data_IF_122646535672
#
_entry.id   IF_122646535672
#
_cell.length_a   1.000
_cell.length_b   1.000
_cell.length_c   1.000
_cell.angle_alpha   90.00
_cell.angle_beta   90.00
_cell.angle_gamma   90.00
#
_symmetry.space_group_name_H-M   'P 1'
#
loop_
_entity.id
_entity.type
_entity.pdbx_description
1 polymer ?
#
# COMPACT_ATOMS: atom_id res chain seq x y z
N UNK A 1 3.24 -7.52 1.38
CA UNK A 1 3.07 -8.83 2.11
C UNK A 1 3.28 -9.92 1.62
N UNK A 2 3.27 -11.14 2.19
CA UNK A 2 3.19 -12.12 1.46
C UNK A 2 1.68 -12.97 2.37
N UNK A 3 0.88 -13.78 0.93
CA UNK A 3 -0.33 -13.85 1.01
C UNK A 3 -0.63 -15.43 1.41
N UNK A 4 0.49 -15.99 1.92
CA UNK A 4 0.56 -17.50 2.38
C UNK A 4 0.46 -17.64 3.34
N UNK A 5 1.18 -16.07 4.20
CA UNK A 5 1.75 -16.32 5.67
C UNK A 5 0.69 -15.00 6.37
N UNK A 6 0.05 -13.90 5.33
CA UNK A 6 0.16 -12.63 6.26
C UNK A 6 0.97 -11.64 6.76
N UNK A 7 2.04 -11.80 6.06
CA UNK A 7 3.09 -11.20 7.24
C UNK A 7 3.91 -10.26 5.50
N UNK A 8 4.38 -9.17 6.25
CA UNK A 8 5.69 -8.80 5.76
C UNK A 8 7.29 -9.31 5.76
N UNK A 9 7.28 -9.51 4.11
CA UNK A 9 8.43 -10.07 4.38
C UNK A 9 9.60 -9.01 3.32
N UNK A 10 9.57 -8.04 2.92
CA UNK A 10 10.20 -6.90 2.38
C UNK A 10 9.58 -5.71 2.45
N UNK A 11 10.57 -4.41 2.83
CA UNK A 11 10.36 -3.44 3.35
C UNK A 11 11.11 -2.39 2.34
N UNK A 12 11.03 -1.53 1.34
CA UNK A 12 11.71 -1.11 0.42
C UNK A 12 11.83 0.71 0.71
N UNK A 13 12.98 1.45 1.06
CA UNK A 13 12.89 2.83 1.65
C UNK A 13 13.21 3.32 -0.29
N UNK A 14 11.97 3.93 -0.51
CA UNK A 14 11.96 4.91 -1.70
C UNK A 14 12.91 6.00 -1.78
N UNK A 15 14.18 6.43 -2.39
CA UNK A 15 15.04 7.13 -2.32
C UNK A 15 14.30 8.56 -3.43
N UNK A 16 14.31 9.75 -2.64
CA UNK A 16 13.66 10.53 -3.44
C UNK A 16 12.72 10.75 -3.24
N UNK A 17 11.91 10.29 -3.09
CA UNK A 17 10.39 9.81 -2.67
C UNK A 17 9.82 10.55 -0.79
N UNK A 18 8.85 11.91 -0.84
CA UNK A 18 7.93 12.21 -0.05
C UNK A 18 6.99 12.17 -0.39
N UNK A 19 6.22 11.56 0.64
CA UNK A 19 4.73 11.76 0.62
C UNK A 19 4.54 10.60 -0.77
N UNK A 20 5.10 9.28 -0.32
CA UNK A 20 4.82 8.39 -1.39
C UNK A 20 3.00 8.30 -1.71
N UNK A 21 2.51 8.19 -2.15
CA UNK A 21 0.76 8.10 -2.21
C UNK A 21 0.18 6.87 -3.32
N UNK A 22 -0.01 7.30 -4.43
CA UNK A 22 -0.02 6.44 -5.66
C UNK A 22 0.77 4.89 -5.50
N UNK A 23 -0.05 4.02 -5.27
CA UNK A 23 0.87 2.94 -5.27
C UNK A 23 0.15 2.01 -6.41
N UNK A 24 0.09 1.17 -6.68
CA UNK A 24 -0.25 0.16 -8.13
C UNK A 24 0.31 -0.83 -8.61
N UNK A 25 0.41 -2.00 -8.42
CA UNK A 25 1.16 -3.44 -9.14
C UNK A 25 0.85 -3.35 -10.57
N UNK A 26 1.28 -3.81 -11.05
CA UNK A 26 1.63 -4.23 -12.82
C UNK A 26 0.35 -5.10 -13.07
N UNK A 27 -1.02 -4.71 -13.69
CA UNK A 27 -1.97 -5.56 -14.10
C UNK A 27 -1.61 -6.49 -15.18
N UNK A 28 -0.69 -6.19 -15.89
CA UNK A 28 -0.52 -7.24 -16.96
C UNK A 28 0.41 -8.83 -16.48
N UNK A 29 1.57 -8.53 -15.76
CA UNK A 29 2.11 -9.60 -15.13
C UNK A 29 2.80 -8.73 -13.73
N UNK A 30 2.75 -9.60 -12.58
CA UNK A 30 3.64 -9.42 -11.61
C UNK A 30 4.81 -8.84 -11.24
N UNK A 31 5.40 -8.20 -12.02
CA UNK A 31 6.93 -7.47 -12.07
C UNK A 31 7.29 -6.44 -11.48
N UNK A 32 6.38 -5.74 -11.61
CA UNK A 32 6.75 -4.05 -10.90
C UNK A 32 5.78 -3.89 -10.25
N UNK A 33 5.82 -3.11 -9.12
CA UNK A 33 5.28 -1.68 -8.16
C UNK A 33 5.75 -0.46 -8.37
N UNK A 34 4.68 0.16 -8.87
CA UNK A 34 4.68 1.72 -9.53
C UNK A 34 4.34 2.43 -7.83
N UNK A 35 5.07 3.58 -7.70
CA UNK A 35 4.37 4.70 -6.59
C UNK A 35 4.97 5.90 -7.45
N UNK A 36 4.27 6.61 -6.38
CA UNK A 36 4.09 8.17 -6.88
C UNK A 36 4.33 9.33 -5.52
N UNK A 37 5.48 9.57 -5.98
CA UNK A 37 5.98 10.86 -4.85
C UNK A 37 5.20 11.95 -4.74
N UNK A 38 4.14 12.23 -3.76
CA UNK A 38 3.89 13.29 -3.71
C UNK A 38 3.89 14.67 -3.75
N UNK A 39 4.96 15.12 -2.99
CA UNK A 39 5.80 16.10 -2.94
C UNK A 39 6.69 16.07 -3.45
N UNK A 40 6.82 17.68 -4.56
CA UNK A 40 8.11 17.49 -5.36
C UNK A 40 9.51 18.24 -4.34
N UNK A 41 10.63 17.58 -4.37
CA UNK A 41 11.64 18.24 -3.58
C UNK A 41 12.54 18.58 -4.67
N UNK A 42 13.88 19.42 -4.28
CA UNK A 42 15.25 19.57 -4.36
C UNK A 42 15.78 18.50 -4.57
N UNK A 43 16.81 18.39 -5.85
CA UNK A 43 17.42 17.11 -6.06
C UNK A 43 19.16 17.55 -6.49
N UNK A 44 19.83 17.15 -5.49
CA UNK A 44 19.83 16.70 -3.97
C UNK A 44 18.88 17.27 -3.40
N UNK A 45 18.71 17.13 -2.62
CA UNK A 45 18.06 17.63 -1.01
C UNK A 45 18.99 17.76 0.08
N UNK A 46 19.68 18.84 -0.10
CA UNK A 46 20.60 18.90 1.04
C UNK A 46 21.04 20.21 1.49
N UNK A 47 19.76 21.08 1.31
CA UNK A 47 19.35 22.25 2.40
C UNK A 47 20.13 23.29 1.30
N UNK A 48 20.37 23.53 -0.25
CA UNK A 48 20.86 24.81 -0.59
C UNK A 48 19.92 24.95 -1.09
N UNK A 49 18.71 24.36 -1.80
CA UNK A 49 17.42 25.17 -2.22
C UNK A 49 16.10 25.17 -1.31
N UNK A 50 16.37 25.27 -0.17
CA UNK A 50 14.96 25.30 0.73
C UNK A 50 13.81 26.12 0.49
N UNK A 51 13.87 27.05 -0.10
CA UNK A 51 12.65 27.92 -0.41
C UNK A 51 12.87 28.35 -2.54
N UNK A 52 12.96 27.65 -2.75
CA UNK A 52 13.44 27.34 -4.38
C UNK A 52 12.75 26.33 -5.17
N UNK A 53 11.00 26.65 -5.25
CA UNK A 53 9.89 25.31 -5.34
C UNK A 53 10.26 25.15 -6.95
N UNK A 54 11.05 26.03 -7.81
CA UNK A 54 11.46 26.07 -9.05
C UNK A 54 12.32 24.91 -9.79
N UNK A 55 13.12 24.67 -8.27
CA UNK A 55 14.34 23.02 -8.67
C UNK A 55 13.61 22.10 -7.82
N UNK A 56 12.24 22.37 -7.38
CA UNK A 56 11.39 20.67 -6.67
C UNK A 56 11.29 19.72 -7.99
N UNK A 57 10.83 18.35 -7.29
CA UNK A 57 10.47 17.76 -8.55
C UNK A 57 10.16 16.58 -7.84
N UNK A 58 8.79 16.52 -8.34
CA UNK A 58 8.55 14.56 -7.87
C UNK A 58 8.53 13.63 -8.79
N UNK A 59 9.10 12.40 -8.19
CA UNK A 59 8.88 11.35 -8.93
C UNK A 59 7.86 9.98 -9.23
N UNK A 60 7.73 9.53 -10.38
CA UNK A 60 7.31 8.22 -10.42
C UNK A 60 8.41 7.11 -9.90
N UNK A 61 8.21 6.34 -9.83
CA UNK A 61 9.48 5.16 -9.34
C UNK A 61 8.66 3.30 -9.29
N UNK A 62 9.33 3.04 -10.50
CA UNK A 62 9.36 1.38 -10.70
C UNK A 62 10.04 0.34 -9.73
N UNK A 63 9.52 -0.10 -8.73
CA UNK A 63 10.06 -1.58 -7.69
C UNK A 63 9.80 -2.88 -8.41
N UNK A 64 11.01 -3.46 -9.10
CA UNK A 64 10.66 -5.00 -9.30
C UNK A 64 10.14 -5.86 -8.16
N UNK A 65 8.56 -6.36 -8.30
CA UNK A 65 8.24 -6.91 -7.25
C UNK A 65 8.17 -8.04 -6.86
N UNK A 66 9.61 -8.54 -7.20
CA UNK A 66 9.72 -9.91 -6.62
C UNK A 66 11.03 -10.16 -5.62
N UNK A 67 12.04 -8.59 -5.91
CA UNK A 67 12.99 -8.49 -5.18
C UNK A 67 13.08 -7.11 -4.38
N UNK A 68 11.70 -6.70 -4.59
CA UNK A 68 11.46 -5.44 -3.97
C UNK A 68 12.39 -4.25 -3.94
N UNK A 69 13.31 -4.14 -5.09
CA UNK A 69 14.66 -3.16 -5.31
C UNK A 69 14.13 -2.04 -6.33
N UNK A 70 13.97 -1.09 -6.10
CA UNK A 70 14.08 0.07 -7.20
C UNK A 70 14.67 -0.10 -7.99
N UNK A 71 13.88 -0.32 -9.73
CA UNK A 71 14.60 -0.22 -10.44
C UNK A 71 15.09 0.73 -11.44
N UNK A 72 14.41 1.78 -11.86
CA UNK A 72 14.50 3.15 -12.29
C UNK A 72 13.38 4.23 -11.44
N UNK A 73 13.39 5.07 -11.65
CA UNK A 73 12.56 6.51 -11.44
C UNK A 73 12.82 7.51 -12.45
N UNK A 74 11.74 8.07 -13.09
CA UNK A 74 11.44 9.35 -13.59
C UNK A 74 10.89 10.50 -13.22
N UNK A 75 11.46 11.79 -13.30
CA UNK A 75 11.49 13.25 -12.73
C UNK A 75 10.34 13.32 -14.08
N UNK A 76 8.91 14.53 -13.47
CA UNK A 76 8.10 14.79 -14.24
C UNK A 76 7.68 16.06 -13.65
N UNK A 77 7.38 16.58 -14.15
CA UNK A 77 6.27 18.19 -14.30
C UNK A 77 5.34 18.48 -13.24
N UNK A 78 5.31 19.25 -12.27
CA UNK A 78 4.17 19.37 -11.73
C UNK A 78 4.32 17.74 -9.98
N UNK A 79 3.67 17.16 -9.92
CA UNK A 79 3.38 16.34 -8.49
C UNK A 79 2.70 15.41 -9.11
N UNK A 80 2.65 13.94 -8.43
CA UNK A 80 1.37 12.94 -8.38
C UNK A 80 0.72 12.20 -7.10
N UNK A 81 -0.09 12.16 -7.60
CA UNK A 81 -1.27 11.33 -6.79
C UNK A 81 -1.65 10.36 -6.70
N UNK A 82 -2.53 9.94 -7.30
CA UNK A 82 -3.04 8.32 -7.52
C UNK A 82 -2.30 7.67 -8.40
N UNK A 83 -2.10 6.41 -8.42
CA UNK A 83 -1.36 5.35 -9.64
C UNK A 83 -2.48 4.31 -10.04
N UNK A 84 -2.07 3.95 -11.40
CA UNK A 84 -2.76 2.88 -12.07
C UNK A 84 -2.14 2.41 -13.07
N UNK A 85 -2.35 1.30 -13.74
CA UNK A 85 -1.13 0.29 -14.79
C UNK A 85 -2.86 -0.12 -15.37
N UNK A 86 -2.16 -0.20 -17.08
CA UNK A 86 -3.07 -1.26 -18.03
C UNK A 86 -3.24 -2.40 -18.21
N UNK A 87 -3.78 -2.97 -18.91
CA UNK A 87 -4.13 -4.53 -18.84
C UNK A 87 -2.85 -4.94 -19.57
N UNK A 88 -2.03 -4.36 -20.63
CA UNK A 88 -1.23 -4.73 -21.25
C UNK A 88 0.61 -4.61 -21.54
N UNK A 89 0.62 -3.92 -19.91
CA UNK A 89 1.94 -4.07 -19.45
C UNK A 89 2.65 -2.48 -20.76
N UNK A 90 1.92 -1.94 -20.89
CA UNK A 90 1.95 -0.74 -21.73
C UNK A 90 2.98 0.60 -21.21
N UNK A 91 1.57 0.94 -19.89
CA UNK A 91 1.92 2.07 -19.75
C UNK A 91 1.31 2.17 -17.72
N UNK A 92 2.26 2.78 -17.38
CA UNK A 92 1.80 3.26 -15.98
C UNK A 92 1.15 4.87 -15.96
N UNK A 93 0.55 5.01 -15.01
CA UNK A 93 -0.25 6.69 -15.29
C UNK A 93 -0.39 7.02 -13.89
N UNK A 94 -0.50 8.49 -13.54
CA UNK A 94 -0.70 8.75 -12.44
C UNK A 94 -1.05 10.22 -12.43
N UNK A 95 -2.27 10.88 -11.45
CA UNK A 95 -2.93 12.16 -11.92
C UNK A 95 -2.32 13.02 -10.83
N UNK A 96 -2.10 14.14 -11.54
CA UNK A 96 -1.54 15.17 -11.37
C UNK A 96 -2.55 16.60 -10.13
N UNK A 97 -2.13 17.27 -9.25
CA UNK A 97 -2.84 17.93 -9.28
C UNK A 97 -2.52 19.11 -8.66
N UNK A 98 -1.00 19.36 -8.91
CA UNK A 98 -0.26 20.73 -8.59
C UNK A 98 0.26 20.84 -10.14
N UNK A 99 -0.05 21.27 -11.18
CA UNK A 99 0.96 20.96 -12.29
C UNK A 99 1.59 22.40 -12.24
N UNK A 100 0.97 23.85 -11.22
CA UNK A 100 1.52 24.61 -10.75
C UNK A 100 2.75 25.11 -10.45
N UNK A 101 3.34 23.69 -9.59
CA UNK A 101 4.67 24.04 -9.05
C UNK A 101 4.50 24.51 -7.39
N UNK A 102 3.13 24.68 -7.20
CA UNK A 102 3.20 26.07 -6.05
C UNK A 102 3.09 25.17 -4.64
N UNK A 103 3.09 25.97 -3.19
CA UNK A 103 3.66 25.44 -2.39
C UNK A 103 2.55 25.88 -1.21
N UNK A 104 1.34 27.05 -2.15
CA UNK A 104 0.88 27.24 -1.07
C UNK A 104 -0.87 26.97 -1.65
N UNK A 105 -1.80 26.62 -1.01
CA UNK A 105 -3.13 25.98 -1.52
C UNK A 105 -3.46 26.95 -2.50
N UNK A 106 -3.86 28.13 -2.61
CA UNK A 106 -4.11 28.93 -3.40
C UNK A 106 -3.34 28.52 -4.85
N UNK A 107 -1.91 28.58 -5.00
CA UNK A 107 -1.36 28.15 -5.95
C UNK A 107 -1.36 27.02 -6.54
N UNK A 108 -1.85 25.70 -6.01
CA UNK A 108 -1.39 24.55 -6.11
C UNK A 108 -3.21 24.78 -6.92
N UNK A 109 -4.36 25.21 -6.94
CA UNK A 109 -5.79 25.59 -7.41
C UNK A 109 -5.60 26.46 -8.03
N UNK A 110 -4.99 27.29 -9.05
CA UNK A 110 -5.02 28.01 -9.95
C UNK A 110 -5.11 27.63 -11.30
N UNK A 111 -4.57 26.59 -11.84
CA UNK A 111 -4.87 26.22 -13.26
C UNK A 111 -6.47 25.47 -13.65
N UNK A 112 -6.64 25.92 -14.39
CA UNK A 112 -8.16 25.16 -14.57
C UNK A 112 -8.29 23.51 -14.57
N UNK A 113 -6.74 23.05 -15.54
CA UNK A 113 -6.47 21.73 -15.62
C UNK A 113 -4.97 21.59 -15.47
N UNK A 114 -5.22 20.48 -14.64
CA UNK A 114 -4.13 19.51 -14.48
C UNK A 114 -3.73 18.40 -15.60
N UNK A 115 -3.28 17.83 -15.02
CA UNK A 115 -2.85 16.48 -15.99
C UNK A 115 -3.24 14.78 -15.66
N UNK A 116 -3.45 14.14 -16.49
CA UNK A 116 -2.73 12.74 -15.94
C UNK A 116 -1.41 12.55 -16.77
N UNK A 117 -0.55 12.00 -15.72
CA UNK A 117 0.63 11.77 -16.42
C UNK A 117 1.09 10.31 -17.02
N UNK A 118 1.25 10.17 -17.95
CA UNK A 118 1.10 8.73 -18.54
C UNK A 118 2.70 8.46 -19.37
N UNK A 119 2.52 7.00 -18.39
CA UNK A 119 4.73 7.00 -18.58
C UNK A 119 4.20 5.62 -19.88
N UNK A 120 4.95 5.45 -20.25
CA UNK A 120 5.42 4.96 -21.60
C UNK A 120 6.45 3.19 -20.92
N UNK A 121 6.20 2.51 -20.23
CA UNK A 121 6.77 1.23 -20.09
C UNK A 121 8.05 0.95 -20.59
N UNK A 122 8.00 0.83 -21.86
CA UNK A 122 8.73 0.15 -22.94
C UNK A 122 9.83 0.84 -23.14
N UNK A 123 9.38 2.17 -23.50
CA UNK A 123 10.32 3.21 -23.82
C UNK A 123 11.70 3.66 -22.50
N UNK A 124 10.93 3.63 -21.39
CA UNK A 124 11.71 3.93 -20.39
C UNK A 124 12.58 2.54 -19.70
N UNK A 125 11.99 1.35 -19.98
CA UNK A 125 12.66 0.20 -19.50
C UNK A 125 13.64 -0.02 -20.78
N UNK A 126 13.77 0.63 -21.97
CA UNK A 126 14.87 0.14 -23.41
C UNK A 126 15.54 1.45 -22.59
N UNK A 127 15.41 2.70 -22.51
CA UNK A 127 16.08 3.98 -22.30
C UNK A 127 17.25 3.22 -21.11
N UNK A 128 16.63 2.95 -19.83
CA UNK A 128 17.42 1.86 -18.69
C UNK A 128 18.37 0.44 -18.94
N UNK A 129 17.96 0.24 -20.28
CA UNK A 129 18.39 -1.00 -20.90
C UNK A 129 20.07 -0.83 -21.38
N UNK A 130 20.13 0.66 -22.28
CA UNK A 130 20.80 1.46 -22.88
C UNK A 130 21.60 2.35 -21.82
N UNK A 131 21.60 2.46 -20.59
CA UNK A 131 22.16 2.94 -19.59
C UNK A 131 21.96 4.07 -19.53
N UNK A 132 21.13 4.98 -20.27
CA UNK A 132 20.10 6.40 -19.98
C UNK A 132 19.74 6.38 -18.43
N UNK A 133 20.00 7.75 -18.34
CA UNK A 133 19.33 8.16 -16.69
C UNK A 133 20.56 8.67 -15.77
N UNK A 134 20.01 9.34 -14.88
CA UNK A 134 21.42 10.23 -14.51
C UNK A 134 21.70 9.85 -13.11
N UNK A 135 22.55 8.91 -12.36
CA UNK A 135 22.75 8.34 -10.90
C UNK A 135 23.08 9.69 -10.03
N UNK A 136 22.47 9.49 -8.34
CA UNK A 136 22.21 9.99 -7.31
C UNK A 136 23.06 9.31 -6.43
N UNK A 137 23.48 10.23 -5.30
CA UNK A 137 24.00 9.65 -4.28
C UNK A 137 23.47 8.18 -3.52
N UNK A 138 21.88 9.00 -3.49
CA UNK A 138 21.48 8.46 -2.74
C UNK A 138 20.22 6.91 -3.67
N UNK A 139 20.71 6.67 -4.56
CA UNK A 139 20.41 5.33 -5.16
C UNK A 139 21.21 5.16 -6.45
N UNK A 140 21.57 3.71 -6.35
CA UNK A 140 22.05 3.10 -7.99
C UNK A 140 21.43 3.04 -8.81
N UNK A 141 19.86 3.14 -9.04
CA UNK A 141 18.90 3.10 -9.63
C UNK A 141 18.96 4.38 -10.47
N UNK A 142 18.81 4.35 -12.16
CA UNK A 142 18.69 5.40 -12.92
C UNK A 142 17.80 6.12 -12.82
N UNK A 143 17.78 7.43 -12.39
CA UNK A 143 16.77 8.89 -12.46
C UNK A 143 16.91 9.02 -14.11
N UNK A 144 15.38 8.77 -15.44
CA UNK A 144 15.10 9.06 -16.34
C UNK A 144 14.23 10.90 -16.12
N UNK A 145 14.78 11.92 -16.88
CA UNK A 145 14.05 13.33 -17.36
C UNK A 145 12.66 13.05 -17.78
N UNK A 146 11.40 13.14 -17.61
CA UNK A 146 10.64 12.48 -17.65
C UNK A 146 9.50 14.27 -18.13
N UNK A 147 10.16 15.21 -17.71
CA UNK A 147 9.81 16.74 -17.99
C UNK A 147 9.52 17.06 -19.25
N UNK A 148 9.09 18.23 -19.57
CA UNK A 148 8.68 18.78 -21.24
C UNK A 148 8.56 17.93 -22.20
N UNK A 149 8.98 18.22 -23.26
CA UNK A 149 8.37 17.52 -24.37
C UNK A 149 9.58 16.32 -24.42
N UNK A 150 9.25 14.87 -24.00
CA UNK A 150 10.31 13.96 -24.52
C UNK A 150 9.61 12.44 -24.61
N UNK A 151 10.42 11.16 -24.74
CA UNK A 151 9.36 10.20 -25.56
C UNK A 151 8.89 9.19 -24.60
N UNK A 152 9.18 9.83 -22.93
CA UNK A 152 8.93 8.69 -22.12
C UNK A 152 7.55 9.08 -21.22
N UNK A 153 7.52 10.19 -21.20
CA UNK A 153 6.06 10.57 -20.61
C UNK A 153 5.00 11.42 -21.52
N UNK A 154 3.91 11.38 -21.31
CA UNK A 154 2.38 12.18 -22.23
C UNK A 154 1.86 12.89 -21.20
N UNK A 155 1.52 14.07 -21.07
CA UNK A 155 0.52 14.51 -20.08
C UNK A 155 -0.65 15.34 -21.49
N UNK A 156 -1.83 14.54 -20.28
CA UNK A 156 -3.28 14.37 -21.06
C UNK A 156 -3.97 15.52 -20.29
N UNK A 157 -4.35 16.69 -20.43
CA UNK A 157 -4.75 17.48 -19.51
C UNK A 157 -6.43 17.48 -18.77
N UNK A 158 -6.84 17.36 -17.66
CA UNK A 158 -7.62 16.79 -16.98
C UNK A 158 -7.64 18.56 -16.21
N UNK A 159 -9.32 18.31 -15.74
CA UNK A 159 -10.22 19.33 -14.79
C UNK A 159 -10.18 18.70 -13.66
N UNK A 160 -10.10 19.38 -12.33
CA UNK A 160 -9.46 20.54 -12.26
C UNK A 160 -8.58 19.57 -10.61
N UNK A 161 -7.15 20.07 -10.31
CA UNK A 161 -6.77 18.98 -9.24
C UNK A 161 -6.80 17.84 -9.35
N UNK A 162 -7.26 16.51 -10.40
CA UNK A 162 -7.92 15.40 -10.18
C UNK A 162 -7.37 14.19 -9.35
N UNK A 163 -8.06 13.69 -8.58
CA UNK A 163 -7.23 13.20 -7.62
C UNK A 163 -7.62 11.23 -8.15
N UNK A 164 -8.85 10.62 -8.16
CA UNK A 164 -8.50 9.43 -8.99
C UNK A 164 -8.07 8.71 -9.94
N UNK A 165 -7.23 8.20 -10.52
CA UNK A 165 -7.34 7.30 -11.89
C UNK A 165 -7.70 6.04 -11.80
N UNK A 166 -8.07 5.69 -12.39
CA UNK A 166 -9.10 4.32 -11.88
C UNK A 166 -9.12 3.40 -13.57
N UNK A 167 -9.41 2.04 -13.81
CA UNK A 167 -8.52 1.32 -15.29
C UNK A 167 -9.85 0.75 -15.11
N UNK A 168 -10.90 0.59 -16.40
CA UNK A 168 -12.13 0.03 -16.53
C UNK A 168 -11.52 -1.22 -16.68
N UNK A 169 -12.36 -2.49 -16.67
CA UNK A 169 -11.90 -3.90 -16.06
C UNK A 169 -12.00 -4.66 -17.64
N UNK A 170 -12.02 -3.76 -19.43
CA UNK A 170 -11.84 -4.07 -20.17
C UNK A 170 -10.74 -3.69 -20.40
N UNK A 171 -10.05 -2.94 -19.68
CA UNK A 171 -8.66 -1.98 -20.52
C UNK A 171 -8.69 -1.25 -21.50
N UNK A 172 -9.87 -0.55 -21.31
CA UNK A 172 -10.03 0.22 -22.76
C UNK A 172 -9.83 1.99 -21.93
N UNK A 173 -10.35 2.48 -20.82
CA UNK A 173 -10.65 3.74 -20.50
C UNK A 173 -9.81 3.45 -19.28
N UNK A 174 -9.47 5.06 -19.26
CA UNK A 174 -8.81 5.33 -17.26
C UNK A 174 -9.56 6.38 -17.56
N UNK A 175 -10.05 6.29 -16.06
CA UNK A 175 -10.98 7.29 -15.73
C UNK A 175 -10.52 8.36 -14.37
N UNK A 176 -10.45 9.43 -15.06
CA UNK A 176 -9.96 10.47 -14.01
C UNK A 176 -10.84 11.51 -13.35
N UNK A 177 -11.04 11.00 -11.64
CA UNK A 177 -12.07 11.94 -11.02
C UNK A 177 -11.50 13.51 -10.53
N UNK A 178 -12.34 14.13 -11.23
CA UNK A 178 -11.91 15.88 -11.19
C UNK A 178 -11.76 16.55 -10.17
N UNK A 179 -11.99 16.16 -8.93
CA UNK A 179 -12.49 16.73 -7.62
C UNK A 179 -12.85 17.93 -7.29
N UNK A 180 -12.48 19.01 -7.90
CA UNK A 180 -12.60 20.34 -7.55
C UNK A 180 -13.23 20.37 -8.79
N UNK A 181 -13.00 19.68 -10.20
CA UNK A 181 -14.15 19.96 -11.23
C UNK A 181 -15.63 18.94 -10.86
N UNK A 182 -16.79 19.09 -11.20
CA UNK A 182 -17.43 18.39 -10.86
C UNK A 182 -17.83 17.10 -11.98
N UNK A 183 -16.52 16.70 -12.74
CA UNK A 183 -16.96 15.81 -13.72
C UNK A 183 -15.84 14.82 -13.85
N UNK A 184 -15.97 13.64 -14.29
CA UNK A 184 -14.83 12.73 -14.46
C UNK A 184 -13.94 12.47 -15.70
N UNK A 185 -13.12 12.66 -16.48
CA UNK A 185 -13.00 12.90 -17.47
C UNK A 185 -12.45 11.30 -17.80
N UNK A 186 -12.94 10.58 -19.50
CA UNK A 186 -13.01 9.29 -20.12
C UNK A 186 -11.70 9.26 -20.71
N UNK A 187 -10.45 9.20 -20.90
CA UNK A 187 -9.74 8.40 -21.49
C UNK A 187 -8.96 7.60 -22.19
N UNK A 188 -9.19 7.10 -23.70
CA UNK A 188 -8.73 6.05 -24.12
C UNK A 188 -7.41 5.76 -24.19
N UNK A 189 -7.26 4.63 -23.57
CA UNK A 189 -5.85 3.97 -23.44
C UNK A 189 -5.52 3.39 -25.03
N UNK A 190 -6.36 2.83 -25.81
CA UNK A 190 -5.78 2.57 -27.16
C UNK A 190 -5.19 3.66 -27.66
N UNK A 191 -5.46 4.74 -27.59
CA UNK A 191 -5.03 6.09 -28.43
C UNK A 191 -3.53 6.54 -28.09
N UNK A 192 -3.39 6.44 -26.67
CA UNK A 192 -1.96 6.19 -26.06
C UNK A 192 -1.07 6.72 -27.25
N UNK A 193 -0.27 5.09 -27.61
CA UNK A 193 0.03 4.94 -28.84
C UNK A 193 0.29 6.16 -30.09
N UNK A 194 -0.68 6.86 -30.50
CA UNK A 194 -0.74 7.68 -31.57
C UNK A 194 -0.41 8.66 -30.59
N UNK A 195 -0.75 9.11 -29.44
CA UNK A 195 -0.42 10.39 -28.76
C UNK A 195 1.38 10.67 -28.71
N UNK A 196 1.81 9.45 -28.24
CA UNK A 196 3.23 9.26 -27.73
C UNK A 196 3.84 9.36 -29.01
N UNK A 197 3.64 9.26 -30.71
CA UNK A 197 3.90 9.24 -31.59
C UNK A 197 3.76 10.43 -32.31
N UNK A 198 3.05 11.43 -31.58
CA UNK A 198 2.77 13.14 -32.17
C UNK A 198 2.16 13.11 -33.39
N UNK A 199 0.86 11.65 -33.79
CA UNK A 199 -0.13 11.85 -34.88
C UNK A 199 -1.40 12.22 -34.09
N UNK A 200 -1.78 12.41 -32.86
CA UNK A 200 -2.72 13.17 -32.44
C UNK A 200 -2.32 13.82 -30.85
N UNK A 201 -2.73 14.98 -30.55
CA UNK A 201 -2.71 15.75 -29.14
C UNK A 201 -3.22 14.96 -28.44
N UNK A 202 -1.95 14.99 -26.82
CA UNK A 202 -2.39 14.53 -25.70
C UNK A 202 -3.90 14.07 -25.65
N UNK A 203 -4.70 15.80 -25.73
CA UNK A 203 -6.02 16.11 -25.45
C UNK A 203 -6.81 14.63 -26.40
N UNK A 204 -6.47 14.78 -27.34
CA UNK A 204 -7.46 14.10 -28.31
C UNK A 204 -7.50 12.45 -27.82
N UNK A 205 -6.58 12.37 -26.55
CA UNK A 205 -6.62 10.67 -26.09
C UNK A 205 -8.33 10.61 -25.59
N UNK A 206 -9.36 12.21 -24.95
CA UNK A 206 -10.40 12.30 -24.07
C UNK A 206 -11.33 11.72 -25.21
N UNK A 207 -12.21 10.96 -24.71
CA UNK A 207 -13.74 10.57 -25.09
C UNK A 207 -14.75 11.39 -24.59
N UNK A 208 -15.03 11.78 -23.27
CA UNK A 208 -16.14 12.69 -22.72
C UNK A 208 -15.40 13.10 -21.35
N UNK A 209 -16.02 14.26 -20.93
CA UNK A 209 -16.24 14.49 -19.86
C UNK A 209 -17.48 14.64 -19.20
N UNK A 210 -18.08 13.83 -18.57
CA UNK A 210 -19.66 13.79 -18.03
C UNK A 210 -19.68 14.64 -16.66
N UNK A 211 -20.80 15.52 -16.07
CA UNK A 211 -20.76 15.77 -15.53
C UNK A 211 -21.54 14.89 -14.11
N UNK A 212 -20.81 14.68 -13.17
CA UNK A 212 -21.35 13.50 -12.21
C UNK A 212 -21.66 14.00 -10.38
N UNK A 213 -21.45 15.51 -10.35
CA UNK A 213 -21.90 15.96 -8.90
C UNK A 213 -20.19 16.57 -8.41
N UNK A 214 -20.51 16.84 -7.44
CA UNK A 214 -19.51 17.99 -6.60
C UNK A 214 -18.71 16.66 -5.57
N UNK A 215 -17.47 17.19 -5.74
CA UNK A 215 -16.08 16.57 -5.56
C UNK A 215 -15.36 15.13 -5.45
N UNK A 216 -16.01 14.97 -7.23
CA UNK A 216 -15.57 13.56 -7.58
C UNK A 216 -14.57 12.95 -7.22
N UNK A 217 -14.06 11.94 -6.26
CA UNK A 217 -12.77 11.03 -6.16
C UNK A 217 -12.07 10.14 -6.22
N UNK A 218 -13.20 9.27 -6.68
CA UNK A 218 -12.97 7.45 -6.92
C UNK A 218 -13.83 7.34 -8.25
N UNK A 219 -13.34 6.13 -8.41
CA UNK A 219 -14.24 5.47 -9.12
C UNK A 219 -14.04 3.77 -9.33
N UNK A 220 -14.84 2.90 -9.12
CA UNK A 220 -15.33 1.88 -9.37
C UNK A 220 -15.82 0.96 -10.20
N UNK A 221 -15.64 -0.45 -10.81
CA UNK A 221 -16.49 -0.96 -11.65
C UNK A 221 -17.47 -1.78 -11.39
N UNK A 222 -18.45 -2.47 -12.23
CA UNK A 222 -18.95 -3.67 -12.10
C UNK A 222 -18.83 -4.69 -13.02
N UNK A 223 -17.83 -4.63 -13.87
CA UNK A 223 -17.62 -5.85 -14.69
C UNK A 223 -18.68 -5.29 -16.11
N UNK A 224 -19.87 -4.92 -15.88
CA UNK A 224 -21.19 -4.61 -17.02
C UNK A 224 -21.24 -2.98 -18.07
N UNK A 225 -20.44 -2.74 -17.81
CA UNK A 225 -20.00 -1.06 -17.97
C UNK A 225 -20.21 0.00 -17.25
N UNK A 226 -20.56 -0.44 -15.87
CA UNK A 226 -21.17 1.00 -15.42
C UNK A 226 -20.20 1.28 -14.14
N UNK A 227 -20.07 2.16 -13.82
CA UNK A 227 -18.51 2.71 -13.42
C UNK A 227 -19.55 3.35 -11.80
N UNK A 228 -18.46 3.60 -10.88
CA UNK A 228 -19.57 4.10 -9.59
C UNK A 228 -18.31 5.10 -9.44
N UNK A 229 -18.83 6.49 -8.64
CA UNK A 229 -17.69 7.43 -8.22
C UNK A 229 -18.61 8.21 -7.04
N UNK A 230 -17.29 7.85 -6.22
CA UNK A 230 -17.57 8.93 -4.77
C UNK A 230 -17.98 10.44 -4.90
N UNK A 231 -18.84 11.05 -4.61
CA UNK A 231 -18.92 12.24 -4.29
C UNK A 231 -18.79 12.82 -3.16
N UNK A 232 -17.62 13.69 -2.63
CA UNK A 232 -17.35 13.99 -1.55
C UNK A 232 -17.67 15.09 -0.88
N UNK A 233 -18.40 16.03 -1.94
CA UNK A 233 -19.21 17.01 -1.07
C UNK A 233 -20.60 16.98 -0.92
N UNK A 234 -21.45 15.87 -1.86
CA UNK A 234 -22.73 15.79 -2.24
C UNK A 234 -22.71 14.75 -1.20
N UNK A 235 -21.78 14.08 -0.35
CA UNK A 235 -21.77 12.34 0.34
C UNK A 235 -23.06 11.76 -0.31
N UNK A 236 -22.56 11.49 -1.72
CA UNK A 236 -23.19 10.13 -2.37
C UNK A 236 -22.26 10.01 -3.33
N UNK A 237 -22.39 8.32 -3.49
CA UNK A 237 -22.15 7.38 -4.41
C UNK A 237 -23.40 7.81 -5.92
N UNK A 238 -22.44 8.06 -6.89
CA UNK A 238 -23.01 7.75 -8.30
C UNK A 238 -22.64 6.84 -9.04
N UNK A 239 -23.64 5.87 -9.25
CA UNK A 239 -23.76 5.23 -10.54
C UNK A 239 -24.18 5.69 -12.36
N UNK A 240 -23.08 5.69 -12.79
CA UNK A 240 -23.41 5.65 -14.17
C UNK A 240 -22.54 5.19 -15.13
N UNK A 241 -22.98 4.83 -16.83
CA UNK A 241 -22.86 4.42 -17.74
C UNK A 241 -21.66 4.90 -18.57
N UNK A 242 -20.10 4.35 -18.75
CA UNK A 242 -19.48 4.91 -19.58
C UNK A 242 -19.67 4.88 -20.72
N UNK A 243 -20.40 4.19 -21.60
CA UNK A 243 -20.75 4.38 -23.25
C UNK A 243 -21.89 5.35 -23.82
N UNK A 244 -22.70 5.23 -22.40
CA UNK A 244 -23.86 6.10 -22.67
C UNK A 244 -23.00 7.83 -22.42
N UNK A 245 -22.21 7.80 -21.31
CA UNK A 245 -21.43 9.23 -21.29
C UNK A 245 -20.13 9.42 -22.60
N UNK A 246 -19.52 8.03 -23.22
CA UNK A 246 -19.02 8.29 -24.19
C UNK A 246 -19.86 9.12 -25.50
N UNK A 247 -21.04 8.66 -25.91
CA UNK A 247 -21.92 8.78 -26.59
C UNK A 247 -22.78 10.40 -26.51
N UNK A 248 -22.91 10.97 -25.74
CA UNK A 248 -23.71 12.06 -24.86
C UNK A 248 -25.25 11.55 -24.66
N UNK A 249 -25.28 10.69 -24.41
CA UNK A 249 -26.63 10.12 -24.15
C UNK A 249 -27.46 10.67 -22.65
N UNK A 250 -28.47 11.13 -22.40
CA UNK A 250 -29.00 12.01 -21.34
C UNK A 250 -29.11 11.52 -20.01
N UNK A 251 -29.19 9.76 -19.82
CA UNK A 251 -29.60 9.68 -19.37
C UNK A 251 -28.64 8.18 -18.82
N UNK A 252 -27.21 9.15 -18.95
CA UNK A 252 -25.56 7.98 -18.65
C UNK A 252 -25.84 8.01 -16.85
N UNK A 253 -26.39 9.06 -16.08
CA UNK A 253 -26.42 8.82 -14.64
C UNK A 253 -27.59 7.79 -14.59
N UNK A 254 -27.23 6.17 -13.64
CA UNK A 254 -28.45 5.82 -13.08
C UNK A 254 -28.78 6.07 -12.13
N UNK A 255 -27.74 6.00 -11.19
CA UNK A 255 -28.72 5.97 -9.45
C UNK A 255 -27.73 6.61 -8.79
N UNK A 256 -28.22 7.36 -7.87
CA UNK A 256 -27.41 8.18 -6.54
C UNK A 256 -27.80 7.46 -6.24
N UNK A 257 -27.13 7.73 -4.52
CA UNK A 257 -27.12 6.76 -3.23
C UNK A 257 -26.22 7.63 -1.96
N UNK A 258 -27.22 7.78 -0.92
CA UNK A 258 -26.44 8.50 -0.20
C UNK A 258 -25.79 7.64 0.86
N UNK A 259 -24.42 8.24 1.05
CA UNK A 259 -23.30 7.58 2.06
C UNK A 259 -23.21 8.19 2.96
N UNK A 260 -22.44 8.10 4.25
CA UNK A 260 -22.74 8.72 5.10
C UNK A 260 -21.13 8.47 6.30
N UNK A 261 -20.34 9.44 5.93
CA UNK A 261 -20.21 10.75 4.73
C UNK A 261 -19.18 11.52 4.47
N UNK A 262 -19.10 11.99 3.63
CA UNK A 262 -17.56 12.55 2.45
C UNK A 262 -17.06 11.28 2.35
N UNK A 263 -17.39 10.66 1.51
CA UNK A 263 -16.68 9.14 0.59
C UNK A 263 -15.35 9.40 0.09
N UNK A 264 -14.66 9.11 0.15
CA UNK A 264 -13.17 9.09 0.14
C UNK A 264 -13.03 7.93 -1.25
N UNK A 265 -11.94 7.07 -1.05
CA UNK A 265 -12.18 5.77 -2.12
C UNK A 265 -13.55 5.17 -2.22
N UNK A 266 -13.44 4.45 -3.08
CA UNK A 266 -14.40 3.61 -3.18
C UNK A 266 -13.82 2.08 -4.11
N UNK A 267 -14.35 1.00 -3.47
CA UNK A 267 -13.96 0.18 -4.49
C UNK A 267 -14.99 -1.05 -4.40
N UNK A 268 -15.08 -2.37 -5.91
CA UNK A 268 -15.94 -3.22 -5.82
C UNK A 268 -15.18 -4.69 -5.50
N UNK A 269 -16.15 -5.36 -5.57
CA UNK A 269 -15.34 -6.81 -5.17
C UNK A 269 -14.70 -7.35 -7.18
N UNK A 270 -13.47 -7.56 -7.21
CA UNK A 270 -12.73 -7.79 -8.61
C UNK A 270 -12.59 -6.53 -9.11
N UNK A 271 -12.99 -5.02 -9.00
CA UNK A 271 -12.95 -4.63 -9.77
C UNK A 271 -11.89 -3.93 -10.63
N UNK A 272 -10.57 -3.99 -10.11
CA UNK A 272 -9.07 -3.64 -10.79
C UNK A 272 -8.33 -5.09 -11.04
N UNK A 273 -9.75 -5.84 -11.65
CA UNK A 273 -9.10 -6.96 -12.53
C UNK A 273 -10.26 -7.26 -13.49
N UNK A 274 -9.39 -8.36 -14.78
CA UNK A 274 -10.76 -9.03 -15.56
C UNK A 274 -11.86 -9.12 -15.15
N UNK A 275 -11.58 -9.69 -13.64
CA UNK A 275 -12.56 -10.74 -13.31
C UNK A 275 -13.85 -9.95 -12.37
N UNK A 276 -14.19 -8.86 -12.54
CA UNK A 276 -15.29 -7.72 -11.83
C UNK A 276 -16.69 -8.02 -11.46
N UNK A 277 -16.56 -9.07 -11.00
CA UNK A 277 -17.82 -9.84 -10.62
C UNK A 277 -19.55 -8.81 -10.59
N UNK A 278 -19.40 -7.24 -10.15
CA UNK A 278 -20.15 -6.55 -9.63
C UNK A 278 -21.50 -6.83 -9.28
N UNK A 279 -20.76 -7.54 -7.39
CA UNK A 279 -21.96 -7.87 -6.78
C UNK A 279 -22.03 -7.42 -5.17
N UNK A 280 -20.49 -6.69 -5.03
CA UNK A 280 -20.57 -5.67 -3.67
C UNK A 280 -19.07 -4.62 -3.89
N UNK A 281 -19.75 -3.85 -3.33
CA UNK A 281 -19.48 -2.27 -3.67
C UNK A 281 -18.70 -1.85 -1.80
N UNK A 282 -17.61 -0.84 -1.52
CA UNK A 282 -17.12 -0.98 -0.50
C UNK A 282 -16.66 0.92 -0.81
N UNK A 283 -17.73 1.92 0.44
CA UNK A 283 -17.66 3.22 0.40
C UNK A 283 -16.70 3.35 1.55
N UNK A 284 -16.04 3.96 1.17
CA UNK A 284 -14.56 4.24 2.61
C UNK A 284 -14.87 6.14 3.06
N UNK A 285 -15.83 6.11 3.95
CA UNK A 285 -16.30 7.44 4.33
C UNK A 285 -15.43 8.06 5.70
N UNK A 286 -15.18 9.25 5.24
CA UNK A 286 -14.29 9.93 6.29
C UNK A 286 -14.72 10.38 7.77
N UNK A 287 -16.57 11.00 7.41
CA UNK A 287 -16.70 11.68 8.74
C UNK A 287 -18.49 10.51 8.79
N UNK A 288 -17.84 9.62 10.16
CA UNK A 288 -19.06 9.02 10.49
C UNK A 288 -20.07 9.44 11.55
N UNK A 289 -20.22 10.57 11.75
CA UNK A 289 -21.09 11.56 12.80
C UNK A 289 -22.00 10.79 13.51
N UNK A 290 -22.94 10.64 13.16
CA UNK A 290 -24.14 10.00 14.19
C UNK A 290 -24.51 8.84 14.01
N UNK A 291 -23.75 7.78 12.90
CA UNK A 291 -23.96 6.82 12.15
C UNK A 291 -23.56 5.24 13.32
N UNK A 292 -23.38 5.84 14.71
CA UNK A 292 -22.24 5.49 15.74
C UNK A 292 -23.15 5.71 17.30
N UNK A 293 -22.55 4.83 18.16
CA UNK A 293 -22.15 5.46 19.50
C UNK A 293 -21.27 6.29 19.64
N UNK A 294 -21.82 7.48 20.34
CA UNK A 294 -20.41 8.00 20.19
C UNK A 294 -19.11 8.07 21.57
N UNK A 295 -18.06 7.80 20.72
CA UNK A 295 -17.19 7.34 21.62
C UNK A 295 -15.86 8.32 22.28
N UNK A 296 -15.97 9.99 22.19
CA UNK A 296 -15.27 10.69 22.47
C UNK A 296 -15.02 11.75 21.17
N UNK A 297 -14.40 12.48 21.53
CA UNK A 297 -13.86 13.75 19.76
C UNK A 297 -13.24 13.03 18.61
N UNK A 298 -12.68 11.58 18.88
CA UNK A 298 -11.62 10.98 18.03
C UNK A 298 -13.27 9.75 17.28
N UNK A 299 -13.76 10.41 16.25
CA UNK A 299 -14.82 9.28 15.61
C UNK A 299 -13.87 8.29 14.71
N UNK A 300 -14.80 7.42 14.42
CA UNK A 300 -13.95 6.30 13.69
C UNK A 300 -14.34 6.51 12.48
N UNK A 301 -14.16 6.18 11.53
CA UNK A 301 -14.62 6.15 9.84
C UNK A 301 -15.71 5.56 9.64
N UNK A 302 -16.48 5.04 8.38
CA UNK A 302 -17.30 4.78 8.18
C UNK A 302 -17.09 3.62 6.86
N UNK A 303 -16.89 2.28 6.92
CA UNK A 303 -17.06 1.48 5.80
C UNK A 303 -18.55 1.33 5.63
N UNK A 304 -18.81 1.47 4.66
CA UNK A 304 -20.40 1.27 3.83
C UNK A 304 -19.92 0.26 2.96
N UNK A 305 -20.96 -1.40 3.18
CA UNK A 305 -20.73 -2.53 1.93
C UNK A 305 -22.50 -2.00 1.81
N UNK A 306 -22.21 -1.94 0.41
CA UNK A 306 -23.41 -1.91 -0.72
C UNK A 306 -23.29 -3.17 -1.69
N UNK A 307 -24.55 -3.53 -1.92
CA UNK A 307 -24.47 -4.16 -2.82
C UNK A 307 -25.19 -3.74 -4.12
N UNK A 308 -24.57 -4.83 -5.30
CA UNK A 308 -24.89 -4.19 -6.64
C UNK A 308 -25.32 -5.60 -7.53
N UNK A 309 -25.43 -6.50 -7.06
CA UNK A 309 -25.58 -8.15 -7.95
C UNK A 309 -27.10 -7.77 -8.40
N UNK A 310 -27.99 -6.95 -8.31
CA UNK A 310 -29.63 -6.84 -9.06
C UNK A 310 -29.43 -5.32 -10.09
N UNK A 311 -27.94 -4.91 -10.32
CA UNK A 311 -28.23 -3.94 -11.57
C UNK A 311 -28.27 -2.48 -10.82
N UNK A 312 -28.44 -2.38 -9.02
CA UNK A 312 -28.94 -1.25 -8.39
C UNK A 312 -27.97 -1.06 -7.35
N UNK A 313 -27.45 0.06 -6.69
CA UNK A 313 -26.77 -0.03 -5.46
C UNK A 313 -28.22 -0.36 -4.10
N UNK A 314 -27.89 -0.93 -3.30
CA UNK A 314 -28.33 -0.95 -2.03
C UNK A 314 -27.08 -1.00 -0.86
N UNK A 315 -27.64 0.29 0.45
CA UNK A 315 -26.84 -0.11 1.29
C UNK A 315 -27.42 -1.29 2.33
N UNK A 316 -25.96 -1.69 2.65
CA UNK A 316 -26.46 -2.88 3.04
C UNK A 316 -25.31 -3.20 4.67
N UNK A 317 -24.95 -2.55 5.41
CA UNK A 317 -23.70 -2.31 6.49
C UNK A 317 -22.93 -0.73 6.63
N UNK A 318 -22.92 -0.31 7.84
CA UNK A 318 -21.64 0.13 8.07
C UNK A 318 -21.05 -0.40 9.23
N UNK A 319 -19.79 0.10 8.98
CA UNK A 319 -18.63 -0.54 9.67
C UNK A 319 -17.87 0.66 10.26
N UNK A 320 -17.95 0.68 11.38
CA UNK A 320 -16.85 1.27 12.04
C UNK A 320 -15.35 0.89 12.24
N UNK A 321 -14.36 2.05 11.54
CA UNK A 321 -13.38 1.30 11.59
C UNK A 321 -12.09 2.59 12.35
N UNK A 322 -11.08 2.06 12.58
CA UNK A 322 -10.17 3.01 13.37
C UNK A 322 -9.39 3.66 11.85
N UNK A 323 -9.64 5.33 12.21
CA UNK A 323 -9.59 6.02 11.58
C UNK A 323 -8.78 6.33 9.79
N UNK A 324 -9.39 6.72 8.92
CA UNK A 324 -8.52 6.97 7.56
C UNK A 324 -8.18 5.64 6.96
N UNK A 325 -8.70 4.58 7.01
CA UNK A 325 -8.79 3.61 5.99
C UNK A 325 -8.71 4.28 4.42
N UNK A 326 -7.61 4.51 3.52
CA UNK A 326 -7.53 5.55 2.55
C UNK A 326 -8.51 4.55 1.50
N UNK A 327 -7.61 3.36 1.58
CA UNK A 327 -8.40 2.14 0.18
C UNK A 327 -8.17 0.59 0.35
N UNK A 328 -9.01 0.22 -0.61
CA UNK A 328 -9.31 -1.17 0.03
C UNK A 328 -9.06 -1.99 -1.31
N UNK A 329 -8.71 -3.37 -1.46
CA UNK A 329 -9.00 -4.33 -2.38
C UNK A 329 -10.39 -5.61 -1.85
N UNK A 330 -10.82 -6.00 -2.86
CA UNK A 330 -12.08 -7.34 -2.22
C UNK A 330 -11.34 -8.80 -3.61
N UNK A 331 -11.26 -9.30 -2.80
CA UNK A 331 -10.16 -10.46 -3.70
C UNK A 331 -11.58 -11.54 -3.58
N UNK A 332 -11.36 -12.76 -4.26
CA UNK A 332 -12.02 -13.75 -4.60
C UNK A 332 -11.67 -14.46 -3.16
N UNK A 333 -12.00 -15.33 -2.26
CA UNK A 333 -11.39 -16.38 -1.00
C UNK A 333 -10.51 -17.21 -1.79
N UNK A 334 -11.11 -17.68 -3.09
CA UNK A 334 -10.41 -19.03 -3.62
C UNK A 334 -8.93 -18.32 -4.50
N UNK A 335 -8.79 -17.11 -4.20
CA UNK A 335 -7.23 -16.79 -4.51
C UNK A 335 -6.26 -17.27 -3.28
N UNK A 336 -6.83 -16.77 -2.59
CA UNK A 336 -5.66 -17.05 -1.39
C UNK A 336 -5.98 -18.58 -0.57
N UNK A 337 -4.55 -18.91 -0.51
CA UNK A 337 -4.03 -19.93 0.09
C UNK A 337 -2.98 -19.54 1.17
N UNK A 338 -3.59 -19.05 2.09
CA UNK A 338 -2.47 -19.23 3.06
C UNK A 338 -1.93 -21.18 3.84
N UNK A 339 -0.97 -21.28 4.48
CA UNK A 339 -0.85 -22.04 5.50
C UNK A 339 -1.37 -21.80 6.82
N UNK A 340 -1.23 -22.77 7.25
CA UNK A 340 -2.05 -22.68 8.40
C UNK A 340 -0.78 -23.32 9.74
N UNK A 341 0.42 -23.51 9.30
CA UNK A 341 1.78 -23.00 10.45
C UNK A 341 2.93 -22.99 9.20
N UNK A 342 3.85 -22.16 9.94
CA UNK A 342 4.66 -21.83 9.26
C UNK A 342 5.75 -23.60 9.32
N UNK A 343 6.51 -23.27 7.69
CA UNK A 343 7.56 -24.15 7.54
C UNK A 343 8.89 -23.56 8.39
N UNK A 344 9.51 -24.51 9.24
CA UNK A 344 10.46 -23.98 10.13
C UNK A 344 11.67 -23.32 9.45
N UNK A 345 11.95 -23.74 8.06
CA UNK A 345 13.03 -23.58 7.16
C UNK A 345 12.49 -22.29 6.31
N UNK A 346 11.15 -21.90 6.46
CA UNK A 346 10.67 -20.39 5.74
C UNK A 346 11.63 -19.11 5.92
N UNK A 347 12.20 -18.21 4.72
CA UNK A 347 12.96 -17.47 4.42
C UNK A 347 12.99 -16.56 5.93
N UNK A 348 11.65 -15.97 6.02
CA UNK A 348 11.35 -15.23 7.04
C UNK A 348 12.67 -15.17 8.80
N UNK A 349 13.37 -16.79 9.22
CA UNK A 349 13.81 -17.24 10.19
C UNK A 349 15.34 -17.66 9.93
N UNK A 350 15.81 -16.71 7.89
CA UNK A 350 16.74 -17.56 7.58
C UNK A 350 18.13 -16.60 8.63
N UNK A 351 17.79 -15.63 8.91
CA UNK A 351 18.96 -15.14 9.98
C UNK A 351 18.95 -15.62 11.19
N UNK A 352 17.87 -15.92 12.15
CA UNK A 352 17.70 -17.01 13.33
C UNK A 352 18.65 -18.41 12.92
N UNK A 353 18.31 -18.94 12.22
CA UNK A 353 18.82 -20.14 11.66
C UNK A 353 19.99 -20.52 11.33
N UNK A 354 20.65 -18.84 10.86
CA UNK A 354 22.01 -18.93 10.44
C UNK A 354 22.73 -18.47 12.03
N UNK A 355 22.16 -17.78 12.75
CA UNK A 355 22.71 -17.65 13.98
C UNK A 355 22.93 -18.56 14.83
N UNK A 356 21.61 -19.46 15.21
CA UNK A 356 21.87 -21.28 15.66
C UNK A 356 22.53 -21.85 15.02
N UNK A 357 22.95 -21.99 13.59
CA UNK A 357 23.84 -22.84 13.44
C UNK A 357 25.19 -22.39 13.75
N UNK A 358 25.59 -21.29 14.03
CA UNK A 358 26.79 -20.29 13.66
C UNK A 358 27.66 -20.84 15.23
N UNK A 359 26.31 -20.52 16.55
CA UNK A 359 26.67 -21.31 17.92
C UNK A 359 26.86 -22.61 17.77
N UNK A 360 26.77 -23.82 16.63
CA UNK A 360 26.92 -25.11 16.80
C UNK A 360 25.70 -25.73 17.33
N UNK A 361 24.64 -24.81 17.33
CA UNK A 361 23.39 -25.39 17.80
C UNK A 361 22.08 -25.74 17.20
N UNK A 362 20.67 -26.43 17.52
CA UNK A 362 19.51 -26.64 16.54
C UNK A 362 18.58 -25.53 17.16
N UNK A 363 17.38 -25.24 16.77
CA UNK A 363 16.33 -24.39 17.61
C UNK A 363 15.94 -25.19 18.58
N UNK A 364 15.77 -26.16 19.21
CA UNK A 364 15.42 -26.95 20.04
C UNK A 364 16.61 -27.58 21.37
N UNK A 365 17.40 -26.78 21.16
CA UNK A 365 18.89 -27.18 21.85
C UNK A 365 18.23 -26.38 23.32
N UNK A 366 17.77 -25.78 23.74
CA UNK A 366 17.65 -25.22 24.68
C UNK A 366 18.77 -25.04 26.04
N UNK A 367 19.63 -24.14 25.20
CA UNK A 367 21.40 -23.43 25.75
C UNK A 367 20.98 -21.74 25.81
N UNK A 368 22.35 -22.02 26.89
CA UNK A 368 23.14 -20.18 26.60
C UNK A 368 24.39 -20.49 26.25
N UNK A 369 24.47 -19.63 25.40
CA UNK A 369 26.20 -19.42 24.91
C UNK A 369 26.54 -18.38 24.88
N UNK A 370 27.79 -18.08 25.73
CA UNK A 370 28.27 -16.86 26.34
C UNK A 370 29.65 -16.60 25.26
N UNK A 371 29.85 -15.41 24.29
CA UNK A 371 30.60 -14.78 23.85
C UNK A 371 30.78 -13.81 24.43
N UNK A 372 32.29 -13.73 25.25
CA UNK A 372 32.13 -12.38 25.93
C UNK A 372 31.36 -11.56 26.37
N UNK A 373 31.19 -10.72 26.24
CA UNK A 373 29.46 -9.58 27.18
C UNK A 373 28.52 -10.08 26.36
N UNK A 374 28.27 -10.28 25.22
CA UNK A 374 26.92 -11.24 24.51
C UNK A 374 27.01 -12.98 25.30
N UNK A 375 25.38 -12.72 25.29
CA UNK A 375 24.43 -14.13 25.72
C UNK A 375 23.77 -14.24 24.56
N UNK A 376 23.80 -15.26 24.03
CA UNK A 376 22.60 -16.07 23.05
C UNK A 376 22.00 -17.14 24.12
N UNK A 377 20.70 -17.02 24.05
CA UNK A 377 19.32 -17.76 24.52
C UNK A 377 18.93 -18.20 23.36
N UNK A 378 19.19 -19.67 23.38
CA UNK A 378 18.53 -20.42 22.19
C UNK A 378 16.88 -21.63 22.89
N UNK A 379 16.20 -21.25 23.20
CA UNK A 379 15.14 -21.88 23.56
C UNK A 379 13.69 -21.57 22.81
N UNK A 380 13.16 -23.37 23.30
CA UNK A 380 11.95 -23.65 21.82
C UNK A 380 10.94 -23.67 23.00
N UNK A 381 9.51 -23.72 22.69
CA UNK A 381 8.47 -23.62 23.73
C UNK A 381 7.32 -25.20 22.85
N UNK A 382 6.93 -25.96 24.01
CA UNK A 382 5.87 -26.70 23.42
C UNK A 382 4.74 -26.51 24.59
N UNK A 383 3.72 -26.31 24.20
CA UNK A 383 2.44 -25.97 25.36
C UNK A 383 2.30 -26.99 26.40
N UNK A 384 2.48 -27.14 27.32
CA UNK A 384 2.97 -25.73 28.28
C UNK A 384 4.02 -25.15 28.89
N UNK A 385 5.21 -25.39 27.83
CA UNK A 385 6.43 -25.35 28.75
C UNK A 385 7.74 -24.98 27.74
N UNK A 386 8.58 -23.30 28.05
CA UNK A 386 9.45 -23.25 28.04
C UNK A 386 10.54 -24.74 27.95
N UNK A 387 11.62 -24.42 27.44
CA UNK A 387 12.65 -25.70 27.42
C UNK A 387 13.22 -25.05 28.30
N UNK A 388 13.48 -23.48 29.13
CA UNK A 388 14.29 -23.10 29.96
C UNK A 388 13.49 -22.42 30.92
N UNK A 389 13.60 -22.94 31.95
CA UNK A 389 12.80 -22.42 33.43
C UNK A 389 13.58 -21.28 34.01
N UNK A 390 14.67 -21.27 33.68
CA UNK A 390 15.66 -19.71 34.40
C UNK A 390 16.98 -19.64 33.17
N UNK A 391 17.29 -18.28 33.23
CA UNK A 391 18.40 -17.79 32.32
C UNK A 391 19.03 -16.38 32.98
N UNK A 392 20.53 -17.05 33.28
CA UNK A 392 20.84 -15.91 34.47
C UNK A 392 22.09 -15.40 33.52
N UNK A 393 22.18 -14.04 34.02
CA UNK A 393 22.97 -13.17 33.02
C UNK A 393 24.01 -12.23 33.92
N UNK A 394 24.98 -11.31 33.55
CA UNK A 394 25.11 -10.64 34.67
C UNK A 394 24.94 -9.08 33.74
N UNK A 395 24.93 -8.08 35.11
CA UNK A 395 24.68 -6.64 34.79
C UNK A 395 25.50 -6.40 33.31
N UNK A 396 24.96 -5.37 32.69
CA UNK A 396 25.41 -4.79 31.26
C UNK A 396 25.69 -5.81 30.39
N UNK A 397 25.27 -7.18 30.34
CA UNK A 397 25.14 -7.93 29.41
C UNK A 397 24.71 -8.21 27.79
N UNK A 398 24.71 -8.14 26.77
CA UNK A 398 23.76 -7.81 25.69
C UNK A 398 23.53 -9.42 25.02
N UNK A 399 22.30 -9.69 25.78
CA UNK A 399 21.43 -10.73 25.70
C UNK A 399 20.81 -10.86 23.92
N UNK A 400 21.33 -12.05 23.30
CA UNK A 400 20.40 -12.31 21.97
C UNK A 400 19.10 -13.08 22.27
N UNK A 401 17.95 -13.31 22.55
CA UNK A 401 16.85 -14.38 22.83
C UNK A 401 16.11 -14.87 22.32
N UNK A 402 16.38 -15.67 21.33
CA UNK A 402 16.15 -16.94 20.15
C UNK A 402 14.71 -17.80 20.72
N UNK A 403 13.46 -17.44 20.37
CA UNK A 403 12.18 -18.41 20.65
C UNK A 403 12.00 -18.92 19.31
N UNK A 404 11.59 -20.39 19.48
CA UNK A 404 11.20 -21.16 18.54
C UNK A 404 9.93 -22.11 19.13
N UNK A 405 8.76 -21.98 18.23
CA UNK A 405 7.62 -22.85 18.49
C UNK A 405 7.48 -23.68 18.05
N UNK A 406 8.22 -24.78 18.31
CA UNK A 406 7.81 -26.61 18.20
C UNK A 406 6.24 -27.12 17.94
N UNK A 407 5.48 -26.77 18.58
CA UNK A 407 4.13 -27.31 18.72
C UNK A 407 3.89 -27.37 16.61
N UNK A 408 3.06 -28.44 16.68
CA UNK A 408 2.62 -28.76 15.34
C UNK A 408 1.06 -28.70 14.74
N UNK A 409 0.38 -28.46 15.82
CA UNK A 409 -0.89 -27.54 15.73
C UNK A 409 -1.54 -26.21 15.30
N UNK A 410 -2.00 -26.23 14.44
CA UNK A 410 -2.48 -24.94 14.09
C UNK A 410 -3.11 -24.05 15.02
N UNK A 411 -2.90 -22.86 14.49
CA UNK A 411 -3.58 -21.85 15.94
C UNK A 411 -2.88 -22.12 17.31
N UNK A 412 -2.02 -22.82 17.44
CA UNK A 412 -1.30 -22.95 18.61
C UNK A 412 -0.11 -22.10 18.62
N UNK A 413 -0.56 -20.70 19.04
CA UNK A 413 0.62 -19.73 19.43
C UNK A 413 0.62 -19.22 20.17
N UNK A 414 2.56 -19.36 20.32
CA UNK A 414 2.75 -18.48 21.98
C UNK A 414 3.18 -17.49 22.17
N UNK A 415 3.30 -17.01 23.34
CA UNK A 415 3.92 -15.00 22.95
C UNK A 415 5.33 -15.81 24.13
N UNK A 416 6.13 -14.82 24.12
CA UNK A 416 6.84 -14.44 24.67
C UNK A 416 7.11 -12.80 25.68
N UNK A 417 6.85 -12.94 26.88
CA UNK A 417 7.06 -11.88 27.14
C UNK A 417 7.98 -11.54 28.29
N UNK A 418 9.27 -11.13 28.68
CA UNK A 418 10.16 -10.25 29.52
C UNK A 418 9.89 -9.04 30.17
N UNK A 419 9.18 -9.33 31.59
CA UNK A 419 8.76 -8.11 32.12
C UNK A 419 9.49 -7.08 33.09
N UNK A 420 8.95 -5.83 32.92
CA UNK A 420 9.82 -4.81 32.65
C UNK A 420 10.81 -4.23 31.73
N UNK A 421 11.03 -5.20 30.86
CA UNK A 421 12.23 -4.99 29.16
C UNK A 421 11.72 -4.65 28.29
N UNK A 422 10.25 -4.34 28.53
CA UNK A 422 9.76 -3.78 27.35
C UNK A 422 9.66 -4.69 26.19
N UNK A 423 9.59 -5.97 26.37
CA UNK A 423 9.74 -7.05 25.45
C UNK A 423 8.50 -7.98 25.08
N UNK A 424 7.74 -8.14 24.12
CA UNK A 424 6.49 -9.31 24.18
C UNK A 424 6.21 -9.11 22.89
N UNK A 425 5.99 -10.60 22.16
CA UNK A 425 5.98 -10.73 20.58
C UNK A 425 5.17 -12.51 20.87
N UNK A 426 4.83 -12.52 19.86
CA UNK A 426 4.32 -13.64 19.22
C UNK A 426 4.95 -14.58 18.71
N UNK A 427 5.09 -15.88 19.21
CA UNK A 427 5.73 -17.20 18.42
C UNK A 427 4.71 -17.99 17.86
N UNK A 428 4.28 -18.20 16.52
CA UNK A 428 3.40 -19.19 15.94
C UNK A 428 3.79 -20.40 15.65
N UNK A 429 2.75 -21.63 15.35
CA UNK A 429 3.30 -22.70 15.22
C UNK A 429 4.80 -23.02 14.14
N UNK A 430 5.97 -23.98 14.57
CA UNK A 430 6.86 -23.42 13.29
C UNK A 430 7.65 -22.55 13.16
N UNK A 431 7.59 -21.21 13.81
CA UNK A 431 7.78 -19.95 13.77
C UNK A 431 9.07 -19.97 14.54
N UNK A 432 10.52 -19.04 13.81
CA UNK A 432 11.29 -18.48 15.35
C UNK A 432 11.35 -17.11 15.68
N UNK A 433 11.41 -16.32 16.21
CA UNK A 433 11.73 -14.91 16.44
C UNK A 433 12.79 -14.79 17.60
N UNK A 434 13.50 -13.68 17.23
CA UNK A 434 14.67 -13.13 18.12
C UNK A 434 14.21 -11.58 18.63
N UNK A 435 15.02 -11.45 19.47
CA UNK A 435 15.28 -10.04 20.13
C UNK A 435 16.68 -9.62 21.19
N UNK A 436 17.12 -9.12 20.56
CA UNK A 436 18.74 -8.69 21.40
C UNK A 436 18.45 -7.77 22.29
N UNK A 437 18.49 -7.31 23.71
CA UNK A 437 18.36 -5.96 24.53
C UNK A 437 19.68 -6.08 25.63
N UNK A 438 19.87 -5.28 26.24
CA UNK A 438 21.13 -5.19 27.00
C UNK A 438 20.44 -5.73 28.60
N UNK A 439 21.33 -6.38 29.47
CA UNK A 439 20.56 -6.89 30.72
C UNK A 439 20.61 -5.19 31.39
N UNK A 440 20.10 -4.41 31.90
CA UNK A 440 20.74 -3.41 32.59
C UNK A 440 19.89 -2.88 34.07
N UNK A 441 19.60 -3.90 34.53
CA UNK A 441 18.65 -3.70 35.90
C UNK A 441 19.23 -5.19 36.52
N UNK A 442 20.09 -5.28 38.05
CA UNK A 442 19.90 -6.60 38.95
C UNK A 442 18.60 -6.67 39.22
N UNK A 443 18.28 -7.96 39.12
CA UNK A 443 17.48 -8.64 40.20
C UNK A 443 16.58 -9.85 39.37
N UNK A 444 15.69 -10.61 39.90
CA UNK A 444 14.64 -11.13 39.19
C UNK A 444 13.42 -11.10 37.95
N UNK A 445 14.02 -11.23 36.99
CA UNK A 445 12.33 -10.64 35.84
C UNK A 445 11.73 -12.07 35.45
N UNK A 446 10.78 -11.57 35.35
CA UNK A 446 10.15 -13.22 34.83
C UNK A 446 10.06 -12.97 33.59
N UNK A 447 10.01 -14.21 32.55
CA UNK A 447 9.87 -14.76 31.46
C UNK A 447 8.40 -15.32 31.31
N UNK A 448 7.32 -15.06 30.63
CA UNK A 448 6.19 -16.06 30.25
C UNK A 448 5.28 -15.97 29.15
N UNK A 449 4.45 -16.65 28.95
CA UNK A 449 3.83 -16.51 27.78
C UNK A 449 2.26 -16.18 27.74
N UNK A 450 2.26 -15.14 27.01
CA UNK A 450 1.38 -13.88 27.15
C UNK A 450 0.36 -14.54 26.07
N UNK A 451 0.50 -15.25 25.18
CA UNK A 451 -0.79 -16.22 24.72
C UNK A 451 -1.20 -17.77 25.28
N UNK A 452 -2.81 -17.64 25.42
CA UNK A 452 -3.61 -18.70 26.25
C UNK A 452 -3.11 -19.73 25.28
N UNK A 453 -2.22 -20.45 25.19
CA UNK A 453 -1.92 -21.60 24.35
C UNK A 453 -2.39 -23.01 24.88
N UNK A 454 -2.43 -22.87 26.23
CA UNK A 454 -2.90 -24.17 27.46
C UNK A 454 -3.78 -24.02 28.57
N UNK A 455 -4.41 -24.65 29.06
CA UNK A 455 -5.29 -24.45 30.44
C UNK A 455 -3.99 -23.94 31.64
N UNK A 456 -2.42 -24.60 30.78
CA UNK A 456 -1.49 -24.08 32.07
C UNK A 456 -0.58 -23.25 31.62
N UNK A 457 -1.84 -22.07 30.98
CA UNK A 457 -0.47 -20.86 30.51
C UNK A 457 -0.12 -20.07 31.49
N UNK A 458 -0.33 -19.68 32.37
CA UNK A 458 -0.20 -19.04 33.79
C UNK A 458 1.40 -19.73 34.40
N UNK A 459 1.18 -20.75 33.71
CA UNK A 459 2.02 -21.47 34.56
C UNK A 459 3.43 -21.76 33.38
N UNK A 460 3.18 -21.60 32.53
CA UNK A 460 4.66 -21.25 31.20
C UNK A 460 4.79 -20.20 31.55
N UNK A 461 6.35 -20.11 32.38
CA UNK A 461 7.11 -19.01 32.89
C UNK A 461 8.19 -19.61 33.28
N UNK A 462 9.49 -18.82 33.03
CA UNK A 462 10.91 -18.66 34.01
C UNK A 462 10.96 -18.30 34.36
N UNK A 463 12.57 -17.57 35.06
CA UNK A 463 13.26 -16.48 35.02
C UNK A 463 14.53 -15.99 34.58
N UNK A 464 14.43 -14.54 34.59
CA UNK A 464 15.28 -14.08 33.82
C UNK A 464 16.26 -13.36 35.00
N UNK A 465 16.99 -14.14 35.63
CA UNK A 465 18.15 -13.56 36.66
C UNK A 465 19.55 -12.19 36.30
N UNK A 466 19.76 -11.31 36.42
CA UNK A 466 20.55 -10.27 36.54
C UNK A 466 21.31 -10.29 37.73
N UNK A 467 22.59 -10.50 37.61
CA UNK A 467 23.93 -10.73 38.61
C UNK A 467 24.47 -9.31 38.70
#
# INVERSE_FOLDING_TARGET
IRLDVMETDAITKVPYSQGTHGLFPSRHKLDAVFCNAEFATPLPNDGRDLDNPKKYVAMHTCIDAKTMKVKWQIMIDGNLDLCATDYEGKYSMGTCYNSEEGVLLEEMMSADRDHLTVFNLERINNAVKEGKGIKFKETDAPILDGRGKNPYVLYIPVPKNPHGVNISPDGKYAICAGKLSPTTTIVSIAKMDDAFNGKIKPKDCILAEPEIGLGPLHTAFDGRGNAYTTLFLDSIVTMWNIEKAIKGEKDYLVQKLDVHYQPGHINASMSETKDADGIYLVSLNKFSKERFLPVGPFYPDNDQLIGIWEGKMKLLHDGPVAPEPHDCVIVNRRLIKAARIWNINDRKFAYERKLVKDLGLAFDANKIVREGNKVFVVMSSIAPNYGLKKIDVNLGEEVTLIQTNLDKVEDLTHGFCLSEYNINFGVSPGETASVTFKANRKGVFWYYCTWFCHALHLEMRGRFLVH
#
